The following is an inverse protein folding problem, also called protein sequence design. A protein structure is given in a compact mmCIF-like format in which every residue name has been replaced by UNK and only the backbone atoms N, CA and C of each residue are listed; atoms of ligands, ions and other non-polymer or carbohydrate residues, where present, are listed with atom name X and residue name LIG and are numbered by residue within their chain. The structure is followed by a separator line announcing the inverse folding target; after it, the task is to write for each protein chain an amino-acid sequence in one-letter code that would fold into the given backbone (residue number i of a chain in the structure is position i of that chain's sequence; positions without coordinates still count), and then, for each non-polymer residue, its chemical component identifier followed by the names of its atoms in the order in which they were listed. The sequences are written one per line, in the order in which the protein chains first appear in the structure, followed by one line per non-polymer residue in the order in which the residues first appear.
data_IF_818124783498
#
_entry.id   IF_818124783498
#
_cell.length_a   1.000
_cell.length_b   1.000
_cell.length_c   1.000
_cell.angle_alpha   90.00
_cell.angle_beta   90.00
_cell.angle_gamma   90.00
#
_symmetry.space_group_name_H-M   'P 1'
#
loop_
_entity.id
_entity.type
_entity.pdbx_description
1 polymer ?
#
# COMPACT_ATOMS: atom_id res chain seq x y z
N UNK A 1 8.91 -12.41 8.47
CA UNK A 1 8.04 -12.62 9.54
C UNK A 1 7.07 -14.09 9.61
N UNK A 2 6.29 -14.92 10.17
CA UNK A 2 5.56 -15.69 9.99
C UNK A 2 4.87 -15.83 10.61
N UNK A 3 3.56 -16.12 10.07
CA UNK A 3 2.00 -16.25 10.54
C UNK A 3 1.69 -17.64 10.82
N UNK A 4 1.12 -17.86 12.05
CA UNK A 4 0.78 -19.30 13.10
C UNK A 4 -0.67 -18.97 12.10
N UNK A 5 -1.14 -19.97 11.06
CA UNK A 5 -2.55 -20.44 11.03
C UNK A 5 -2.94 -21.10 11.57
N UNK A 6 -4.15 -21.27 12.09
CA UNK A 6 -5.19 -22.02 12.73
C UNK A 6 -4.37 -23.64 12.77
N UNK A 7 -3.40 -24.16 11.66
CA UNK A 7 -3.35 -25.31 11.18
C UNK A 7 -2.02 -25.43 11.35
N UNK A 8 -1.23 -24.80 11.97
CA UNK A 8 0.21 -24.33 12.21
C UNK A 8 1.15 -25.18 10.70
N UNK A 9 0.84 -23.88 9.99
CA UNK A 9 2.10 -24.22 8.54
C UNK A 9 2.37 -22.87 8.51
N UNK A 10 3.19 -22.55 8.34
CA UNK A 10 4.53 -21.67 8.01
C UNK A 10 3.82 -20.74 6.42
N UNK A 11 3.58 -19.79 6.40
CA UNK A 11 3.17 -19.18 5.38
C UNK A 11 4.51 -18.11 5.47
N UNK A 12 4.61 -17.49 3.86
CA UNK A 12 5.61 -16.52 3.55
C UNK A 12 4.51 -15.19 3.83
N UNK A 13 4.86 -14.55 4.26
CA UNK A 13 3.70 -13.30 4.50
C UNK A 13 5.04 -11.68 4.83
N UNK A 14 4.27 -10.75 4.63
CA UNK A 14 4.93 -9.40 4.71
C UNK A 14 5.14 -9.14 6.25
N UNK A 15 4.27 -9.42 7.00
CA UNK A 15 3.90 -9.03 8.14
C UNK A 15 2.97 -9.83 9.16
N UNK A 16 2.85 -10.03 10.36
CA UNK A 16 1.75 -10.97 10.91
C UNK A 16 0.57 -10.21 10.86
N UNK A 17 -0.82 -11.03 11.46
CA UNK A 17 -1.92 -10.24 11.66
C UNK A 17 -2.98 -10.96 12.26
N UNK A 18 -3.37 -10.48 13.67
CA UNK A 18 -4.41 -11.14 14.34
C UNK A 18 -5.57 -11.80 13.24
N UNK A 19 -6.07 -10.85 12.86
CA UNK A 19 -7.09 -11.61 11.63
C UNK A 19 -7.33 -11.00 10.15
N UNK A 20 -7.55 -11.43 9.52
CA UNK A 20 -8.06 -10.66 8.18
C UNK A 20 -9.49 -9.92 8.40
N UNK A 21 -9.32 -8.88 9.12
CA UNK A 21 -9.71 -7.87 8.92
C UNK A 21 -9.36 -6.33 8.98
N UNK A 22 -10.49 -5.47 8.99
CA UNK A 22 -9.37 -3.84 8.91
C UNK A 22 -10.40 -3.36 10.25
N UNK A 23 -10.84 -4.22 10.77
CA UNK A 23 -11.69 -3.73 12.35
C UNK A 23 -10.64 -4.91 13.30
N UNK A 24 -9.18 -4.65 13.33
CA UNK A 24 -8.48 -4.98 14.17
C UNK A 24 -7.24 -4.63 14.65
N UNK A 25 -6.38 -4.25 15.96
CA UNK A 25 -5.38 -3.72 15.69
C UNK A 25 -3.90 -4.16 14.70
N UNK A 26 -3.29 -3.73 14.34
CA UNK A 26 -1.76 -3.82 13.78
C UNK A 26 -1.07 -4.32 14.10
N UNK A 27 -0.05 -5.59 13.85
CA UNK A 27 1.13 -6.26 14.67
C UNK A 27 2.51 -4.94 13.89
N UNK A 28 2.42 -4.22 14.20
CA UNK A 28 3.36 -2.81 14.19
C UNK A 28 4.53 -3.32 14.24
N UNK A 29 4.89 -4.07 15.35
CA UNK A 29 6.21 -4.60 15.15
C UNK A 29 6.74 -5.17 14.45
N UNK A 30 6.27 -5.91 13.54
CA UNK A 30 6.72 -6.85 12.44
C UNK A 30 6.44 -6.17 11.26
N UNK A 31 5.35 -5.34 11.01
CA UNK A 31 5.58 -4.43 9.92
C UNK A 31 6.80 -2.85 10.14
N UNK A 32 6.93 -2.86 11.09
CA UNK A 32 8.21 -2.06 11.31
C UNK A 32 9.17 -2.51 10.78
N UNK A 33 9.55 -3.96 11.17
CA UNK A 33 10.72 -4.93 10.44
C UNK A 33 11.02 -4.77 9.58
N UNK A 34 9.96 -5.25 8.97
CA UNK A 34 9.44 -5.66 7.60
C UNK A 34 9.78 -3.46 6.31
N UNK A 35 9.06 -2.50 7.20
CA UNK A 35 9.79 -1.36 6.43
C UNK A 35 10.97 -0.95 6.69
N UNK A 36 11.82 -1.53 7.73
CA UNK A 36 13.44 -1.12 7.45
C UNK A 36 13.81 -2.21 6.50
N UNK A 37 13.77 -3.43 6.44
CA UNK A 37 13.97 -3.98 4.92
C UNK A 37 14.00 -3.82 3.59
N UNK A 38 13.14 -3.19 3.81
CA UNK A 38 12.29 -2.63 2.54
C UNK A 38 12.98 -1.29 1.77
N UNK A 39 13.67 -0.06 3.30
CA UNK A 39 13.77 0.78 3.28
C UNK A 39 15.17 0.61 2.70
N UNK A 40 16.20 -0.40 3.21
CA UNK A 40 17.79 -1.21 2.90
C UNK A 40 17.65 -0.94 1.12
N UNK A 41 16.30 -1.39 0.54
CA UNK A 41 16.38 -2.24 -0.63
C UNK A 41 16.05 -0.51 -1.35
N UNK A 42 15.29 0.18 -1.05
CA UNK A 42 15.62 1.63 -1.40
C UNK A 42 16.55 2.77 -1.30
N UNK A 43 17.58 2.51 -0.33
CA UNK A 43 18.42 3.03 -0.52
C UNK A 43 19.62 2.96 -1.25
N UNK A 44 19.15 1.11 -1.64
CA UNK A 44 20.44 0.48 -2.72
C UNK A 44 20.26 0.90 -3.72
N UNK A 45 18.79 1.31 -4.20
CA UNK A 45 18.23 1.92 -5.82
C UNK A 45 18.98 3.70 -5.56
N UNK A 46 18.43 4.06 -4.56
CA UNK A 46 19.09 5.68 -4.36
C UNK A 46 20.74 5.60 -4.61
N UNK A 47 21.63 4.62 -4.12
CA UNK A 47 22.75 4.88 -3.99
C UNK A 47 23.41 4.23 -5.78
N UNK A 48 22.79 3.66 -6.32
CA UNK A 48 22.49 3.32 -7.72
C UNK A 48 22.18 4.47 -8.41
N UNK A 49 22.08 5.38 -8.01
CA UNK A 49 21.77 7.08 -8.89
C UNK A 49 20.15 7.34 -9.24
N UNK A 50 18.84 6.17 -8.42
CA UNK A 50 17.80 6.75 -8.62
C UNK A 50 17.47 7.40 -7.59
N UNK A 51 17.14 8.45 -8.32
CA UNK A 51 16.23 9.20 -7.22
C UNK A 51 15.16 8.82 -6.72
N UNK A 52 14.77 9.35 -5.35
CA UNK A 52 13.21 8.92 -5.38
C UNK A 52 12.31 9.34 -5.37
N UNK A 53 11.75 10.50 -6.13
CA UNK A 53 10.88 11.00 -6.80
C UNK A 53 11.05 9.98 -8.25
N UNK A 54 11.67 9.00 -8.26
CA UNK A 54 11.37 8.23 -9.58
C UNK A 54 11.48 6.81 -9.04
N UNK A 55 10.88 6.45 -7.51
CA UNK A 55 10.37 5.64 -7.07
C UNK A 55 9.46 5.18 -7.01
N UNK A 56 8.54 4.21 -7.56
CA UNK A 56 7.15 3.61 -7.19
C UNK A 56 6.96 2.19 -6.11
N UNK A 57 6.65 2.71 -5.18
CA UNK A 57 6.52 1.55 -4.22
C UNK A 57 4.72 0.75 -4.50
N UNK A 58 4.88 -0.64 -4.58
CA UNK A 58 2.88 -1.24 -4.39
C UNK A 58 3.24 -2.59 -4.72
N UNK A 59 2.35 -2.67 -4.50
CA UNK A 59 1.59 -4.41 -4.38
C UNK A 59 0.55 -5.23 -4.31
N UNK A 60 -0.05 -5.82 -4.44
CA UNK A 60 -1.38 -6.86 -4.18
C UNK A 60 -1.59 -7.34 -3.23
N UNK A 61 -2.66 -7.14 -2.62
CA UNK A 61 -3.07 -8.10 -1.33
C UNK A 61 -2.23 -7.63 0.25
N UNK A 62 -1.87 -7.87 0.96
CA UNK A 62 -0.92 -7.59 1.76
C UNK A 62 0.26 -6.68 1.38
N UNK A 63 0.65 -7.13 0.35
CA UNK A 63 2.18 -6.08 -0.50
C UNK A 63 1.44 -5.10 -0.42
N UNK A 64 0.12 -4.53 -1.06
CA UNK A 64 -0.14 -3.25 -0.94
C UNK A 64 -0.13 -2.29 0.27
N UNK A 65 -0.61 -3.12 1.19
CA UNK A 65 -0.90 -2.56 2.69
C UNK A 65 0.33 -2.04 3.41
N UNK A 66 1.92 -3.31 2.87
CA UNK A 66 3.01 -2.63 2.59
C UNK A 66 3.36 -1.50 2.40
N UNK A 67 2.99 -1.48 1.24
CA UNK A 67 3.65 -0.71 0.37
C UNK A 67 3.10 0.84 1.21
N UNK A 68 1.99 0.76 1.49
CA UNK A 68 0.80 2.36 1.98
C UNK A 68 1.92 2.62 3.38
N UNK A 69 2.17 1.19 3.85
CA UNK A 69 2.60 1.62 5.26
C UNK A 69 4.36 2.28 4.78
N UNK A 70 5.21 1.64 4.09
CA UNK A 70 6.30 2.04 3.97
C UNK A 70 6.22 3.10 3.07
N UNK A 71 5.48 3.81 2.52
CA UNK A 71 5.37 5.00 1.88
C UNK A 71 4.68 6.06 2.46
N UNK A 72 3.91 6.00 3.30
CA UNK A 72 3.46 7.04 3.98
C UNK A 72 3.47 7.19 5.91
N UNK A 73 4.54 6.34 6.66
CA UNK A 73 5.53 6.86 7.10
C UNK A 73 6.78 6.46 7.16
N UNK A 74 8.01 6.17 6.15
CA UNK A 74 8.87 6.48 6.26
C UNK A 74 9.63 6.72 4.82
N UNK A 75 8.71 6.85 3.69
CA UNK A 75 9.33 7.28 2.69
C UNK A 75 8.28 8.17 1.57
N UNK A 76 7.58 9.16 2.19
CA UNK A 76 6.81 10.27 1.50
C UNK A 76 7.37 11.06 0.72
N UNK A 77 8.40 10.74 0.30
CA UNK A 77 8.87 11.28 -0.78
C UNK A 77 9.51 10.75 -2.35
N UNK A 78 8.44 9.14 -1.90
CA UNK A 78 8.34 8.49 -3.47
C UNK A 78 7.52 9.12 -4.32
N UNK A 79 7.68 8.70 -6.10
CA UNK A 79 7.44 9.52 -7.05
C UNK A 79 5.04 8.67 -6.95
N UNK A 80 4.90 7.66 -5.88
CA UNK A 80 3.85 7.01 -6.03
C UNK A 80 3.68 5.82 -5.37
N UNK A 81 2.53 5.66 -5.01
CA UNK A 81 2.02 4.08 -4.32
C UNK A 81 1.03 3.64 -5.32
N UNK A 82 0.89 2.24 -5.57
CA UNK A 82 -0.22 1.35 -5.83
C UNK A 82 -0.20 0.63 -5.00
N UNK A 83 -1.64 0.24 -4.88
CA UNK A 83 -1.97 -1.28 -4.05
C UNK A 83 -3.44 -1.45 -4.47
N UNK A 84 -3.64 -2.55 -4.97
CA UNK A 84 -4.00 -4.03 -6.04
C UNK A 84 -5.07 -4.26 -4.58
N UNK A 85 -6.21 -4.80 -4.76
CA UNK A 85 -7.38 -5.21 -4.07
C UNK A 85 -6.40 -5.62 -2.24
N UNK A 86 -6.37 -4.30 -1.70
CA UNK A 86 -5.73 -4.05 -0.42
C UNK A 86 -6.31 -3.01 0.83
N UNK A 87 -6.19 -3.23 1.52
CA UNK A 87 -6.87 -1.93 2.50
C UNK A 87 -5.47 -1.94 3.59
N UNK A 88 -6.03 -0.64 4.74
CA UNK A 88 -5.66 -0.47 6.14
C UNK A 88 -6.75 -0.77 6.82
N UNK A 89 -6.07 -0.77 8.00
CA UNK A 89 -7.13 -1.21 9.34
C UNK A 89 -7.47 0.20 10.00
N UNK A 90 -8.56 0.32 10.26
CA UNK A 90 -9.14 1.72 10.50
C UNK A 90 -8.48 2.26 11.39
N UNK A 91 -7.74 1.52 12.69
CA UNK A 91 -6.53 2.85 13.83
C UNK A 91 -5.32 2.19 13.09
N UNK A 92 -4.71 2.49 11.58
CA UNK A 92 -3.59 2.20 10.66
C UNK A 92 -2.74 3.28 11.26
N UNK A 93 -0.92 2.80 11.98
CA UNK A 93 0.21 3.30 12.16
C UNK A 93 -0.19 4.49 11.08
N UNK A 94 -0.23 4.17 9.78
CA UNK A 94 -0.17 5.44 8.81
C UNK A 94 -1.05 6.60 8.69
N UNK A 95 -2.26 6.63 9.70
CA UNK A 95 -3.29 7.42 9.33
C UNK A 95 -2.50 8.35 10.76
N UNK A 96 -2.24 7.79 11.78
CA UNK A 96 -1.58 8.64 12.61
C UNK A 96 -0.50 9.48 12.45
N UNK A 97 0.51 8.24 11.50
CA UNK A 97 1.47 9.15 10.86
C UNK A 97 1.41 10.30 9.77
N UNK A 98 0.29 10.02 9.19
CA UNK A 98 0.14 11.84 8.69
C UNK A 98 -0.70 12.88 9.33
N UNK A 99 -1.11 12.32 9.93
CA UNK A 99 -1.67 13.51 10.62
C UNK A 99 -0.76 14.09 12.01
N UNK A 100 0.38 13.64 12.26
CA UNK A 100 1.18 13.85 13.11
C UNK A 100 2.29 15.11 11.94
N UNK A 101 2.13 15.31 11.14
CA UNK A 101 2.54 15.57 10.20
C UNK A 101 2.57 17.65 10.53
N UNK A 102 3.58 18.15 10.31
CA UNK A 102 3.41 20.09 10.12
C UNK A 102 2.89 19.57 8.63
N UNK A 103 1.94 21.00 8.14
CA UNK A 103 1.34 21.10 7.31
C UNK A 103 2.20 21.68 6.10
N UNK A 104 3.86 22.35 6.76
CA UNK A 104 4.95 22.59 5.46
C UNK A 104 6.12 21.34 5.11
N UNK A 105 5.62 20.24 5.70
CA UNK A 105 6.41 18.88 5.28
C UNK A 105 6.00 17.97 4.04
N UNK A 106 5.41 18.92 2.90
CA UNK A 106 5.91 18.57 1.73
C UNK A 106 4.17 17.64 1.39
N UNK A 107 4.36 17.64 -0.32
CA UNK A 107 3.28 16.55 -0.37
C UNK A 107 3.22 15.55 -0.67
N UNK A 108 2.09 14.29 -0.10
CA UNK A 108 1.86 13.24 -0.14
C UNK A 108 2.34 12.34 -1.44
N UNK A 109 2.80 11.10 -1.28
CA UNK A 109 2.59 10.28 -2.63
C UNK A 109 1.37 10.15 -3.46
N UNK A 110 1.24 10.28 -4.65
CA UNK A 110 -0.10 9.51 -4.60
C UNK A 110 -0.36 8.21 -4.55
N UNK A 111 -1.65 8.10 -4.59
CA UNK A 111 -2.23 6.19 -4.06
C UNK A 111 -2.58 6.20 -5.59
N UNK A 112 -2.47 5.40 -5.99
CA UNK A 112 -3.12 4.56 -7.55
C UNK A 112 -3.54 3.03 -6.57
N UNK A 113 -4.99 2.84 -6.24
CA UNK A 113 -5.60 2.03 -5.77
C UNK A 113 -7.04 1.21 -6.81
N UNK A 114 -6.35 -0.16 -7.01
CA UNK A 114 -7.40 -0.73 -7.81
C UNK A 114 -8.32 -2.01 -6.70
N UNK A 115 -9.42 -2.38 -6.70
CA UNK A 115 -10.00 -3.56 -6.62
C UNK A 115 -11.11 -4.06 -7.16
N UNK A 116 -11.33 -4.75 -6.77
CA UNK A 116 -12.27 -6.23 -7.30
C UNK A 116 -13.64 -6.03 -6.52
N UNK A 117 -15.00 -5.90 -6.75
CA UNK A 117 -15.90 -5.50 -6.24
C UNK A 117 -17.08 -6.79 -5.97
N UNK A 118 -16.03 -7.56 -6.06
CA UNK A 118 -16.75 -9.01 -5.86
C UNK A 118 -15.62 -9.75 -4.81
N UNK A 119 -14.65 -9.31 -4.59
CA UNK A 119 -13.22 -9.94 -3.60
C UNK A 119 -14.19 -10.07 -2.30
N UNK A 120 -14.10 -11.45 -2.15
CA UNK A 120 -14.90 -11.82 -0.75
C UNK A 120 -13.80 -11.96 0.49
N UNK A 121 -12.52 -12.04 0.35
CA UNK A 121 -11.35 -12.17 1.19
C UNK A 121 -11.15 -10.56 1.41
N UNK A 122 -10.78 -9.85 0.76
CA UNK A 122 -10.60 -8.39 1.06
C UNK A 122 -11.86 -7.74 0.40
N UNK A 123 -12.62 -7.51 1.62
CA UNK A 123 -14.06 -6.69 1.04
C UNK A 123 -14.02 -5.42 0.26
N UNK A 124 -13.98 -5.23 -1.02
CA UNK A 124 -14.24 -3.91 -1.78
C UNK A 124 -14.57 -2.58 -0.96
N UNK A 125 -15.20 -2.22 0.70
CA UNK A 125 -15.62 -1.71 0.86
C UNK A 125 -14.18 -1.50 2.55
N UNK A 126 -13.44 -2.16 2.32
CA UNK A 126 -12.43 -2.29 3.54
C UNK A 126 -10.84 -1.35 2.56
N UNK A 127 -11.05 -1.76 1.04
CA UNK A 127 -10.00 -0.86 0.20
C UNK A 127 -10.93 0.68 -0.14
N UNK A 128 -12.12 0.79 -0.14
CA UNK A 128 -12.89 1.95 -0.30
C UNK A 128 -12.61 2.91 0.88
N UNK A 129 -12.91 2.54 2.29
CA UNK A 129 -12.86 2.80 3.55
C UNK A 129 -11.00 3.61 3.66
N UNK A 130 -10.32 2.90 3.81
CA UNK A 130 -8.43 3.09 3.43
C UNK A 130 -8.51 4.32 2.29
N UNK A 131 -9.07 4.33 1.09
CA UNK A 131 -9.17 5.32 0.20
C UNK A 131 -9.57 6.47 0.82
N UNK A 132 -10.77 6.76 1.43
CA UNK A 132 -11.58 7.94 1.96
C UNK A 132 -11.20 8.35 3.23
N UNK A 133 -10.09 7.46 3.94
CA UNK A 133 -9.39 7.70 5.02
C UNK A 133 -8.32 8.55 4.56
N UNK A 134 -7.57 8.23 3.32
CA UNK A 134 -6.02 8.51 3.11
C UNK A 134 -6.32 10.07 2.00
N UNK A 135 -7.21 9.71 1.46
CA UNK A 135 -8.34 11.26 1.00
C UNK A 135 -8.40 12.53 1.86
N UNK A 136 -8.93 11.72 3.10
CA UNK A 136 -9.67 12.78 3.90
C UNK A 136 -8.29 13.53 4.95
N UNK A 137 -7.12 13.13 4.64
CA UNK A 137 -5.61 13.36 5.46
C UNK A 137 -4.38 13.80 4.54
N UNK A 138 -4.96 14.21 3.06
CA UNK A 138 -4.46 14.99 1.89
C UNK A 138 -4.15 13.92 1.04
N UNK A 139 -3.70 12.80 1.15
CA UNK A 139 -3.26 11.85 0.25
C UNK A 139 -3.95 12.16 -1.14
N UNK A 140 -3.05 12.62 -2.45
CA UNK A 140 -3.78 12.52 -3.51
C UNK A 140 -4.10 11.04 -3.90
N UNK A 141 -5.58 10.45 -3.61
CA UNK A 141 -5.88 8.91 -3.61
C UNK A 141 -7.18 9.13 -4.81
N UNK A 142 -6.88 7.87 -5.40
CA UNK A 142 -7.90 7.19 -6.71
C UNK A 142 -8.08 6.08 -6.76
N UNK A 143 -9.26 5.74 -6.68
CA UNK A 143 -9.94 4.18 -6.67
C UNK A 143 -10.77 4.22 -7.65
N UNK A 144 -10.16 2.27 -8.61
CA UNK A 144 -10.47 2.20 -9.60
C UNK A 144 -10.93 0.81 -9.32
N UNK A 145 -12.36 0.42 -9.95
CA UNK A 145 -13.39 -0.53 -9.32
C UNK A 145 -13.24 -1.34 -10.40
N UNK A 146 -13.26 -2.24 -10.41
CA UNK A 146 -13.66 -3.70 -11.27
C UNK A 146 -14.39 -4.62 -10.80
N UNK A 147 -15.64 -4.78 -11.98
CA UNK A 147 -16.82 -5.65 -11.52
C UNK A 147 -16.63 -6.85 -11.84
N UNK A 148 -17.05 -7.62 -10.89
CA UNK A 148 -17.30 -9.46 -10.54
C UNK A 148 -15.78 -9.88 -10.67
N UNK A 149 -14.62 -9.14 -10.12
CA UNK A 149 -13.44 -9.15 -9.91
C UNK A 149 -13.45 -9.39 -8.65
N UNK A 150 -13.22 -10.77 -8.61
CA UNK A 150 -12.59 -11.47 -7.11
C UNK A 150 -11.47 -11.00 -6.80
N UNK A 151 -10.52 -11.58 -5.53
CA UNK A 151 -9.42 -11.41 -5.09
C UNK A 151 -8.86 -11.91 -5.57
N UNK A 152 -8.29 -11.23 -7.02
CA UNK A 152 -7.10 -11.41 -8.06
C UNK A 152 -6.73 -10.14 -9.23
N UNK A 153 -5.92 -10.57 -9.87
CA UNK A 153 -5.84 -9.75 -10.99
C UNK A 153 -6.35 -9.69 -12.19
N UNK A 154 -6.85 -8.50 -12.53
CA UNK A 154 -7.20 -8.73 -14.37
C UNK A 154 -6.29 -8.07 -14.76
N UNK A 155 -5.91 -8.15 -16.43
CA UNK A 155 -5.65 -8.02 -17.40
C UNK A 155 -6.11 -6.40 -17.67
N UNK A 156 -7.22 -5.96 -17.59
CA UNK A 156 -7.70 -4.95 -17.69
C UNK A 156 -7.25 -3.74 -16.33
N UNK A 157 -7.08 -4.54 -15.10
CA UNK A 157 -6.01 -3.54 -14.62
C UNK A 157 -4.87 -3.16 -14.29
N UNK A 158 -4.33 -4.42 -14.73
CA UNK A 158 -2.73 -4.45 -15.22
C UNK A 158 -2.46 -3.35 -16.28
N UNK A 159 -3.69 -3.23 -17.13
CA UNK A 159 -3.21 -2.30 -18.17
C UNK A 159 -3.57 -0.86 -17.49
N UNK A 160 -4.39 -0.97 -16.62
CA UNK A 160 -4.50 0.52 -16.33
C UNK A 160 -3.88 1.52 -15.38
N UNK A 161 -3.26 0.09 -14.28
CA UNK A 161 -1.91 0.39 -13.54
C UNK A 161 -0.47 1.23 -14.37
N UNK A 162 -0.48 0.17 -15.59
CA UNK A 162 0.86 0.77 -16.42
C UNK A 162 0.43 1.76 -17.07
N UNK A 163 -0.25 2.26 -17.62
CA UNK A 163 -0.91 3.79 -17.78
C UNK A 163 -0.38 4.73 -16.84
N UNK A 164 -0.60 4.35 -15.46
CA UNK A 164 -0.25 5.36 -14.29
C UNK A 164 1.21 5.38 -14.06
N UNK A 165 1.46 3.86 -14.54
CA UNK A 165 3.65 4.03 -14.22
C UNK A 165 3.78 5.09 -15.60
N UNK A 166 3.18 4.90 -16.48
CA UNK A 166 3.68 5.74 -17.58
C UNK A 166 3.79 7.20 -17.59
N UNK A 167 2.41 7.60 -17.07
CA UNK A 167 2.30 9.03 -17.10
C UNK A 167 3.36 9.74 -15.36
N UNK A 168 3.57 8.92 -14.87
CA UNK A 168 4.63 9.19 -13.55
C UNK A 168 6.31 8.98 -14.04
N UNK A 169 6.37 8.36 -15.33
CA UNK A 169 7.50 8.42 -16.00
C UNK A 169 7.47 8.36 -17.10
N UNK A 170 6.98 9.26 -17.71
CA UNK A 170 7.27 9.69 -19.57
C UNK A 170 8.37 9.44 -20.00
N UNK A 171 8.68 8.40 -21.30
CA UNK A 171 9.06 8.43 -21.67
C UNK A 171 9.83 9.26 -22.63
N UNK A 172 11.39 9.93 -22.39
CA UNK A 172 11.75 10.64 -23.22
C UNK A 172 11.86 10.56 -24.64
#
# INVERSE_FOLDING_TARGET
PHMLSPSRTLSTVWFDRYKISNDCPEHTETIESMCHGLTDLINDEIKSGITKNRILVGGFSMGGGMAMHLAYRFHRDVAGVFALSSFLNKESACFFSIQALNRNEGDLPELFQCHGTADELIPYSWGEETNKMLKSLGVPASLHTFPNLDHELSRTEIEKLKTWIMEKYPVA
#
